data_IF_887372877036
#
_entry.id   IF_887372877036
#
_cell.length_a   1.000
_cell.length_b   1.000
_cell.length_c   1.000
_cell.angle_alpha   90.00
_cell.angle_beta   90.00
_cell.angle_gamma   90.00
#
_symmetry.space_group_name_H-M   'P 1'
#
loop_
_entity.id
_entity.type
_entity.pdbx_description
1 polymer ?
#
# COMPACT_ATOMS: atom_id res chain seq x y z
N UNK A 1 50.23 -28.01 20.49
CA UNK A 1 49.73 -29.25 19.52
C UNK A 1 48.32 -29.01 20.15
N UNK A 2 47.33 -28.38 19.43
CA UNK A 2 46.71 -27.88 18.50
C UNK A 2 45.63 -28.44 18.54
N UNK A 3 44.45 -27.61 18.60
CA UNK A 3 43.04 -27.84 17.92
C UNK A 3 43.07 -28.14 17.30
N UNK A 4 42.05 -29.67 16.66
CA UNK A 4 41.11 -29.46 15.83
C UNK A 4 39.66 -29.77 15.91
N UNK A 5 38.88 -28.78 15.18
CA UNK A 5 37.46 -28.83 14.78
C UNK A 5 36.94 -29.95 14.55
N UNK A 6 35.94 -30.58 14.33
CA UNK A 6 34.81 -31.35 13.74
C UNK A 6 34.29 -30.86 12.72
N UNK A 7 34.76 -31.45 11.29
CA UNK A 7 34.87 -31.40 9.65
C UNK A 7 33.17 -31.80 9.25
N UNK A 8 32.51 -31.33 8.62
CA UNK A 8 30.91 -31.66 8.25
C UNK A 8 30.99 -32.76 7.35
N UNK A 9 30.28 -33.48 7.65
CA UNK A 9 30.07 -34.93 6.53
C UNK A 9 29.56 -35.22 4.89
N UNK A 10 30.72 -36.10 4.83
CA UNK A 10 30.52 -36.77 3.22
C UNK A 10 29.58 -37.55 4.09
N UNK A 11 28.40 -38.03 3.38
CA UNK A 11 27.52 -38.98 2.76
C UNK A 11 27.93 -40.07 2.26
N UNK A 12 28.05 -41.09 2.44
CA UNK A 12 27.98 -42.20 1.86
C UNK A 12 27.55 -42.49 0.26
N UNK A 13 27.72 -43.23 -0.64
CA UNK A 13 27.38 -42.97 -2.15
C UNK A 13 26.23 -44.32 -2.05
N UNK A 14 26.06 -45.06 -0.73
CA UNK A 14 25.06 -46.13 -1.33
C UNK A 14 24.02 -45.98 -0.60
N UNK A 15 23.38 -45.20 -0.16
CA UNK A 15 22.12 -44.85 0.53
C UNK A 15 21.07 -44.22 -0.61
N UNK A 16 21.52 -43.63 -1.97
CA UNK A 16 20.27 -43.80 -2.90
C UNK A 16 19.94 -44.23 -3.59
N UNK A 17 20.02 -46.06 -3.12
CA UNK A 17 19.13 -46.63 -4.53
C UNK A 17 17.93 -47.97 -3.59
N UNK A 18 17.46 -47.19 -2.24
CA UNK A 18 16.22 -47.89 -1.67
C UNK A 18 15.11 -47.07 -1.46
N UNK A 19 15.04 -45.74 -2.12
CA UNK A 19 13.89 -45.25 -2.13
C UNK A 19 13.09 -44.88 -3.78
N UNK A 20 13.14 -45.88 -4.46
CA UNK A 20 12.31 -45.72 -6.07
C UNK A 20 11.50 -47.14 -6.28
N UNK A 21 10.73 -46.12 -5.37
CA UNK A 21 8.99 -47.06 -5.80
C UNK A 21 7.40 -47.07 -5.21
N UNK A 22 7.31 -45.72 -6.01
CA UNK A 22 5.91 -45.40 -5.87
C UNK A 22 5.59 -44.66 -6.57
N UNK A 23 4.16 -44.86 -6.83
CA UNK A 23 3.53 -44.34 -8.68
C UNK A 23 3.36 -42.66 -9.02
N UNK A 24 3.54 -42.91 -10.22
CA UNK A 24 3.82 -41.45 -10.88
C UNK A 24 2.18 -40.74 -10.94
N UNK A 25 1.88 -39.31 -9.92
CA UNK A 25 1.10 -38.56 -9.83
C UNK A 25 1.00 -37.65 -11.12
N UNK A 26 0.56 -37.63 -12.36
CA UNK A 26 0.45 -36.10 -13.26
C UNK A 26 1.35 -35.21 -13.36
N UNK A 27 1.87 -35.39 -14.18
CA UNK A 27 2.72 -34.18 -14.69
C UNK A 27 2.60 -32.70 -14.52
N UNK A 28 3.54 -32.11 -13.59
CA UNK A 28 3.12 -30.68 -13.27
C UNK A 28 2.98 -29.71 -14.52
N UNK A 29 2.27 -29.16 -14.96
CA UNK A 29 1.62 -28.18 -16.11
C UNK A 29 3.20 -27.09 -15.95
N UNK A 30 3.94 -27.18 -17.38
CA UNK A 30 5.03 -26.10 -17.43
C UNK A 30 4.61 -24.66 -16.91
N UNK A 31 5.85 -24.64 -16.33
CA UNK A 31 5.33 -23.72 -15.52
C UNK A 31 5.75 -22.42 -16.28
N UNK A 32 4.80 -21.21 -15.99
CA UNK A 32 4.28 -20.07 -16.29
C UNK A 32 5.02 -19.31 -17.18
N UNK A 33 5.76 -18.76 -18.44
CA UNK A 33 6.67 -18.31 -19.08
C UNK A 33 7.09 -17.43 -18.04
N UNK A 34 8.55 -16.90 -18.34
CA UNK A 34 8.68 -15.76 -17.22
C UNK A 34 7.89 -14.13 -17.71
N UNK A 35 7.75 -13.06 -17.25
CA UNK A 35 6.45 -12.60 -17.56
C UNK A 35 7.87 -11.29 -18.48
N UNK A 36 7.34 -11.62 -19.56
CA UNK A 36 7.66 -11.45 -20.79
C UNK A 36 8.49 -9.50 -20.62
N UNK A 37 9.90 -9.39 -21.14
CA UNK A 37 10.86 -8.30 -20.63
C UNK A 37 10.36 -7.27 -21.81
N UNK A 38 10.49 -7.95 -22.99
CA UNK A 38 10.59 -7.00 -23.98
C UNK A 38 9.13 -6.39 -24.75
N UNK A 39 8.32 -5.76 -23.16
CA UNK A 39 7.04 -4.89 -23.86
C UNK A 39 7.65 -3.27 -23.82
N UNK A 40 9.00 -3.22 -23.57
CA UNK A 40 9.95 -1.46 -24.55
C UNK A 40 10.58 -2.21 -26.11
N UNK A 41 10.41 -0.99 -26.74
CA UNK A 41 10.80 -1.59 -28.01
C UNK A 41 12.18 -1.72 -27.94
N UNK A 42 12.98 -2.82 -28.57
CA UNK A 42 14.60 -2.79 -28.92
C UNK A 42 15.12 -1.92 -29.37
N UNK A 43 16.75 -1.62 -28.70
CA UNK A 43 17.50 -0.46 -28.93
C UNK A 43 17.80 0.49 -30.70
N UNK A 44 16.80 1.26 -31.05
CA UNK A 44 17.05 2.05 -31.84
C UNK A 44 18.63 2.58 -31.76
N UNK A 45 19.41 2.42 -32.75
CA UNK A 45 20.44 2.65 -33.42
C UNK A 45 20.69 4.46 -32.77
N UNK A 46 22.07 4.85 -32.01
CA UNK A 46 22.42 5.82 -31.93
C UNK A 46 22.17 7.00 -32.26
N UNK A 47 22.36 6.91 -34.23
CA UNK A 47 22.04 8.17 -34.57
C UNK A 47 20.89 8.20 -35.06
N UNK A 48 19.74 7.04 -35.33
CA UNK A 48 18.51 7.38 -35.19
C UNK A 48 18.07 8.46 -33.82
N UNK A 49 17.98 7.52 -32.49
CA UNK A 49 17.84 8.59 -31.24
C UNK A 49 18.48 9.95 -31.65
N UNK A 50 19.72 10.57 -31.90
CA UNK A 50 20.06 11.69 -32.05
C UNK A 50 19.18 12.53 -33.32
N UNK A 51 18.69 11.91 -34.32
CA UNK A 51 18.01 12.77 -35.44
C UNK A 51 16.39 13.17 -34.39
N UNK A 52 15.45 11.82 -33.90
CA UNK A 52 14.61 11.91 -33.48
C UNK A 52 14.68 13.23 -31.97
N UNK A 53 15.70 13.56 -31.48
CA UNK A 53 15.60 14.26 -30.27
C UNK A 53 15.55 15.59 -31.05
N UNK A 54 16.73 15.51 -32.15
CA UNK A 54 16.76 17.28 -32.52
C UNK A 54 15.42 17.00 -33.31
N UNK A 55 14.35 16.41 -33.68
CA UNK A 55 12.82 16.46 -34.45
C UNK A 55 11.98 17.16 -32.72
N UNK A 56 12.37 16.44 -32.27
CA UNK A 56 11.47 16.58 -30.81
C UNK A 56 11.88 18.55 -30.25
N UNK A 57 13.00 18.91 -30.20
CA UNK A 57 13.59 20.23 -29.98
C UNK A 57 12.94 21.52 -30.85
N UNK A 58 12.89 21.07 -32.43
CA UNK A 58 12.49 21.83 -33.45
C UNK A 58 10.83 21.38 -33.26
N UNK A 59 10.69 20.86 -32.83
CA UNK A 59 8.63 20.87 -32.67
C UNK A 59 8.40 21.71 -31.16
N UNK A 60 9.23 21.63 -29.92
CA UNK A 60 9.12 22.04 -28.75
C UNK A 60 9.24 24.12 -29.26
N UNK A 61 10.15 24.23 -30.12
CA UNK A 61 10.80 25.04 -30.49
C UNK A 61 9.99 26.24 -31.01
N UNK A 62 9.14 25.39 -32.09
CA UNK A 62 7.86 26.09 -33.50
C UNK A 62 6.74 26.46 -32.33
N UNK A 63 6.47 25.70 -31.39
CA UNK A 63 5.06 26.03 -30.58
C UNK A 63 4.75 26.89 -29.75
N UNK A 64 3.61 27.57 -29.89
CA UNK A 64 3.23 28.47 -29.23
C UNK A 64 2.65 28.01 -27.36
N UNK A 65 3.26 27.86 -26.18
CA UNK A 65 2.64 27.45 -25.49
C UNK A 65 1.07 28.01 -24.74
N UNK A 66 0.90 29.07 -25.24
CA UNK A 66 -0.45 29.34 -25.09
C UNK A 66 -1.54 28.92 -25.75
N UNK A 67 -0.99 28.74 -27.16
CA UNK A 67 -1.70 27.87 -28.11
C UNK A 67 -1.77 25.99 -28.15
N UNK A 68 -0.98 25.47 -27.15
CA UNK A 68 -1.17 24.28 -26.75
C UNK A 68 -2.01 24.49 -25.64
N UNK A 69 -1.95 25.17 -24.57
CA UNK A 69 -2.59 24.95 -23.02
C UNK A 69 -4.08 25.18 -23.82
N UNK A 70 -4.58 25.85 -25.02
CA UNK A 70 -6.33 25.81 -25.26
C UNK A 70 -6.92 24.88 -26.09
N UNK A 71 -5.78 24.26 -26.57
CA UNK A 71 -6.47 22.94 -27.92
C UNK A 71 -6.95 21.81 -26.87
N UNK A 72 -7.94 20.64 -27.02
CA UNK A 72 -8.08 19.68 -26.58
C UNK A 72 -6.95 18.96 -26.81
N UNK A 73 -6.69 17.39 -25.80
CA UNK A 73 -4.94 16.90 -26.19
C UNK A 73 -5.60 16.03 -27.44
N UNK A 74 -6.65 15.83 -28.03
CA UNK A 74 -6.42 15.16 -29.25
C UNK A 74 -6.75 15.58 -30.52
N UNK A 75 -6.29 17.28 -30.49
CA UNK A 75 -6.62 18.31 -31.41
C UNK A 75 -4.92 18.70 -31.37
N UNK A 76 -4.63 18.83 -30.77
CA UNK A 76 -3.58 19.08 -30.17
C UNK A 76 -2.21 17.53 -30.50
N UNK A 77 -2.73 16.67 -30.18
CA UNK A 77 -1.96 14.90 -31.07
C UNK A 77 -1.85 14.88 -32.76
N UNK A 78 -3.13 15.58 -33.43
CA UNK A 78 -3.14 15.86 -34.58
C UNK A 78 -2.18 16.67 -35.28
N UNK A 79 -1.93 18.12 -34.93
CA UNK A 79 -1.03 19.05 -35.39
C UNK A 79 0.26 19.09 -34.88
N UNK A 80 0.18 18.30 -33.27
CA UNK A 80 1.64 18.02 -33.18
C UNK A 80 2.24 16.98 -34.33
N UNK A 81 1.49 15.56 -34.96
CA UNK A 81 2.00 14.83 -35.55
C UNK A 81 2.36 15.12 -36.89
N UNK A 82 1.15 15.95 -37.53
CA UNK A 82 1.60 16.76 -38.77
C UNK A 82 2.63 17.69 -38.99
N UNK A 83 3.48 18.26 -37.87
CA UNK A 83 4.24 19.03 -37.56
C UNK A 83 5.56 18.17 -37.55
N UNK A 84 5.40 17.05 -36.84
CA UNK A 84 6.61 16.10 -36.65
C UNK A 84 6.86 15.62 -38.66
N UNK A 85 5.70 15.41 -39.25
CA UNK A 85 5.87 14.76 -40.49
C UNK A 85 6.58 15.88 -41.37
N UNK A 86 5.67 17.20 -41.48
CA UNK A 86 6.81 18.28 -41.92
C UNK A 86 8.32 18.37 -41.59
N UNK A 87 8.73 18.54 -40.62
CA UNK A 87 9.95 18.72 -39.78
C UNK A 87 10.60 17.29 -40.48
N UNK A 88 10.51 15.93 -40.06
CA UNK A 88 11.02 15.01 -40.72
C UNK A 88 10.85 14.73 -41.74
N UNK A 89 10.41 15.74 -42.61
CA UNK A 89 10.28 15.51 -44.46
C UNK A 89 11.46 16.36 -44.48
N UNK A 90 11.67 17.37 -44.16
CA UNK A 90 12.37 18.77 -44.08
C UNK A 90 14.16 18.44 -43.91
N UNK A 91 14.17 17.62 -42.64
CA UNK A 91 15.45 16.91 -42.11
C UNK A 91 15.36 15.72 -42.89
N UNK A 92 14.68 14.61 -43.79
CA UNK A 92 15.44 13.60 -43.95
C UNK A 92 15.71 12.32 -43.36
N UNK A 93 14.75 12.74 -42.75
CA UNK A 93 14.77 11.62 -41.31
C UNK A 93 13.37 10.74 -41.45
N UNK A 94 13.73 8.89 -41.53
CA UNK A 94 12.61 8.28 -41.99
C UNK A 94 11.99 8.17 -40.60
N UNK A 95 10.51 7.94 -40.28
CA UNK A 95 9.94 7.51 -39.51
C UNK A 95 8.76 7.08 -40.17
N UNK A 96 8.27 5.45 -39.81
CA UNK A 96 7.03 5.53 -39.89
C UNK A 96 5.70 6.06 -39.43
N UNK A 97 4.80 5.77 -39.95
CA UNK A 97 3.40 6.15 -39.05
C UNK A 97 3.50 5.90 -37.74
N UNK A 98 3.66 4.81 -37.19
CA UNK A 98 3.38 4.48 -35.91
C UNK A 98 4.70 5.16 -34.88
N UNK A 99 5.83 5.12 -35.25
CA UNK A 99 7.01 6.07 -34.72
C UNK A 99 6.78 7.19 -35.05
N UNK A 100 6.10 8.02 -36.00
CA UNK A 100 5.44 9.37 -35.76
C UNK A 100 4.38 9.57 -35.05
N UNK A 101 3.82 8.64 -34.85
CA UNK A 101 2.24 9.01 -33.40
C UNK A 101 2.60 8.82 -32.24
N UNK A 102 3.63 7.57 -32.17
CA UNK A 102 4.63 7.67 -30.55
C UNK A 102 5.26 8.80 -30.37
N UNK A 103 6.11 9.36 -30.93
CA UNK A 103 6.76 11.21 -30.86
C UNK A 103 5.68 12.07 -30.75
N UNK A 104 4.39 11.88 -31.32
CA UNK A 104 3.51 12.91 -31.76
C UNK A 104 2.80 12.52 -29.62
N UNK A 105 2.53 11.37 -29.54
CA UNK A 105 1.95 11.47 -27.75
C UNK A 105 2.87 11.17 -27.15
N UNK A 106 4.49 11.36 -27.38
CA UNK A 106 5.51 11.51 -26.21
C UNK A 106 5.37 12.90 -25.76
N UNK A 107 5.05 13.80 -27.21
CA UNK A 107 5.14 15.15 -26.86
C UNK A 107 4.16 16.13 -26.03
N UNK A 108 2.98 15.24 -26.69
CA UNK A 108 1.67 15.79 -25.97
C UNK A 108 1.98 15.60 -24.57
N UNK A 109 2.31 14.20 -23.99
CA UNK A 109 2.50 14.12 -22.79
C UNK A 109 3.41 14.61 -22.00
N UNK A 110 4.70 14.95 -22.88
CA UNK A 110 5.21 16.44 -22.60
C UNK A 110 5.10 17.91 -21.87
N UNK A 111 4.01 18.29 -22.68
CA UNK A 111 3.52 19.56 -22.97
C UNK A 111 2.21 19.36 -21.82
N UNK A 112 1.24 18.86 -21.97
CA UNK A 112 0.24 18.52 -21.24
C UNK A 112 0.37 17.59 -20.11
N UNK A 113 0.80 16.49 -19.85
CA UNK A 113 0.85 15.22 -19.32
C UNK A 113 1.77 15.61 -18.00
N UNK A 114 2.12 14.40 -17.46
CA UNK A 114 3.36 13.67 -16.99
C UNK A 114 4.29 13.34 -17.59
N UNK A 115 4.79 13.36 -18.77
CA UNK A 115 5.55 12.79 -19.76
C UNK A 115 6.04 11.85 -19.10
N UNK A 116 7.13 11.37 -19.75
CA UNK A 116 7.68 9.53 -18.97
C UNK A 116 7.12 8.76 -17.72
N UNK A 117 6.58 9.43 -17.30
CA UNK A 117 5.69 8.86 -15.87
C UNK A 117 4.13 8.14 -16.29
N UNK A 118 3.27 8.64 -17.84
CA UNK A 118 1.99 8.53 -18.11
C UNK A 118 2.35 6.99 -18.35
N UNK A 119 3.07 6.06 -19.15
CA UNK A 119 3.03 4.79 -19.42
C UNK A 119 2.62 4.03 -18.13
N UNK A 120 4.34 4.49 -17.06
CA UNK A 120 4.30 3.68 -15.85
C UNK A 120 2.62 3.90 -14.75
N UNK A 121 2.13 5.20 -14.93
CA UNK A 121 1.09 5.52 -14.43
C UNK A 121 0.27 4.23 -15.08
N UNK A 122 -0.19 4.23 -15.99
CA UNK A 122 -0.88 3.37 -16.86
C UNK A 122 -0.84 1.92 -16.59
N UNK A 123 0.37 1.46 -16.30
CA UNK A 123 0.65 0.18 -16.12
C UNK A 123 0.05 -0.66 -14.57
N UNK A 124 -1.01 -1.56 -14.62
CA UNK A 124 -1.82 -1.90 -13.82
C UNK A 124 -0.52 -2.84 -12.74
N UNK A 125 0.06 -3.37 -13.57
CA UNK A 125 1.32 -4.38 -12.48
C UNK A 125 2.34 -3.37 -11.72
N UNK A 126 2.43 -2.11 -11.71
CA UNK A 126 3.43 -1.07 -10.90
C UNK A 126 2.81 -0.81 -9.87
N UNK A 127 2.68 -0.55 -8.12
CA UNK A 127 2.61 -0.04 -7.21
C UNK A 127 3.45 0.96 -6.99
N UNK A 128 4.56 1.40 -7.19
CA UNK A 128 5.38 2.53 -6.83
C UNK A 128 6.04 2.98 -7.84
N UNK A 129 6.57 3.81 -8.02
CA UNK A 129 7.37 4.68 -9.31
C UNK A 129 8.25 5.42 -8.14
N UNK A 130 9.51 5.33 -8.51
CA UNK A 130 10.62 5.79 -7.92
C UNK A 130 11.55 6.78 -9.04
N UNK A 131 11.99 8.18 -8.96
CA UNK A 131 12.46 8.52 -9.79
C UNK A 131 13.59 9.71 -9.14
N UNK A 132 14.64 8.79 -9.08
CA UNK A 132 16.12 10.04 -8.64
C UNK A 132 17.00 10.43 -9.75
N UNK A 133 16.38 10.73 -10.68
CA UNK A 133 17.43 11.89 -11.67
C UNK A 133 16.95 11.27 -13.26
N UNK A 134 17.08 12.08 -14.02
CA UNK A 134 16.92 11.73 -15.66
C UNK A 134 16.42 10.13 -15.86
N UNK A 135 17.83 9.62 -15.50
CA UNK A 135 18.32 8.47 -16.19
C UNK A 135 18.09 7.34 -14.98
N UNK A 136 17.43 7.74 -14.08
CA UNK A 136 17.26 6.76 -12.65
C UNK A 136 15.98 6.65 -12.09
N UNK A 137 15.13 6.15 -13.24
CA UNK A 137 13.57 5.36 -12.78
C UNK A 137 13.43 3.91 -12.33
N UNK A 138 13.45 3.90 -10.80
CA UNK A 138 12.87 2.25 -10.78
C UNK A 138 11.22 2.42 -10.30
N UNK A 139 10.56 0.93 -10.36
CA UNK A 139 9.63 1.05 -10.25
C UNK A 139 9.35 -0.46 -9.48
N UNK A 140 8.21 -0.49 -8.43
CA UNK A 140 7.98 -1.58 -8.22
C UNK A 140 6.74 -2.80 -8.82
N UNK A 141 7.07 -3.93 -9.17
CA UNK A 141 6.22 -4.70 -9.21
C UNK A 141 6.24 -6.29 -8.64
N UNK A 142 5.45 -6.84 -8.24
CA UNK A 142 5.24 -8.01 -6.86
C UNK A 142 5.97 -8.15 -6.01
N UNK A 143 6.24 -6.84 -5.65
CA UNK A 143 7.34 -6.51 -4.54
C UNK A 143 9.00 -6.97 -4.26
N UNK A 144 9.23 -6.32 -5.68
CA UNK A 144 10.45 -6.46 -6.54
C UNK A 144 10.57 -5.40 -6.96
N UNK A 145 11.73 -4.56 -6.88
CA UNK A 145 12.26 -2.74 -7.28
C UNK A 145 13.10 -3.57 -8.48
N UNK A 146 13.15 -2.81 -9.55
CA UNK A 146 13.24 -2.68 -10.70
C UNK A 146 13.51 -1.65 -11.39
N UNK A 147 14.98 -1.42 -11.77
CA UNK A 147 15.12 -0.19 -12.78
C UNK A 147 14.57 0.02 -13.95
N UNK A 148 13.85 0.71 -14.48
CA UNK A 148 13.11 0.69 -15.85
C UNK A 148 13.90 1.64 -17.03
N UNK A 149 13.79 1.37 -18.04
CA UNK A 149 14.41 2.13 -19.22
C UNK A 149 13.64 3.44 -19.31
N UNK A 150 12.72 3.95 -18.76
CA UNK A 150 12.13 5.17 -18.60
C UNK A 150 13.02 6.32 -17.99
N UNK A 151 13.58 7.63 -18.98
CA UNK A 151 14.27 8.70 -18.61
C UNK A 151 13.62 9.65 -19.24
N UNK A 152 13.79 10.84 -18.31
CA UNK A 152 13.98 12.40 -18.29
C UNK A 152 14.85 13.02 -19.45
N UNK A 153 14.38 14.17 -20.40
CA UNK A 153 15.82 14.32 -21.18
C UNK A 153 16.45 14.72 -20.29
N UNK A 154 16.25 15.89 -19.51
CA UNK A 154 17.50 16.60 -18.16
C UNK A 154 16.59 16.75 -17.19
N UNK A 155 17.74 17.62 -15.92
CA UNK A 155 17.08 18.04 -14.55
C UNK A 155 16.12 18.84 -14.75
N UNK A 156 16.34 19.77 -16.00
CA UNK A 156 15.22 20.87 -15.95
C UNK A 156 13.98 20.25 -16.51
N UNK A 157 13.79 19.62 -17.21
CA UNK A 157 12.67 18.27 -17.21
C UNK A 157 11.96 17.58 -16.23
N UNK A 158 12.99 17.19 -15.64
CA UNK A 158 12.13 16.55 -14.33
C UNK A 158 11.39 17.55 -13.46
N UNK A 159 12.50 18.51 -13.20
CA UNK A 159 11.64 19.94 -12.34
C UNK A 159 10.78 20.42 -12.51
N UNK A 160 10.46 20.47 -14.18
CA UNK A 160 9.10 20.87 -14.67
C UNK A 160 7.80 20.55 -14.79
N UNK A 161 8.55 18.38 -14.56
CA UNK A 161 7.24 17.96 -14.27
C UNK A 161 6.87 18.07 -12.76
N UNK A 162 7.68 18.23 -11.73
CA UNK A 162 7.80 17.96 -10.38
C UNK A 162 6.46 19.24 -10.30
N UNK A 163 6.80 20.81 -10.40
CA UNK A 163 6.43 21.86 -10.74
C UNK A 163 4.83 21.77 -11.70
N UNK A 164 4.77 20.79 -12.53
CA UNK A 164 3.43 20.70 -13.11
C UNK A 164 2.47 19.76 -12.15
N UNK A 165 2.60 18.78 -11.53
CA UNK A 165 2.31 17.88 -10.40
C UNK A 165 1.73 18.50 -9.24
N UNK A 166 2.65 19.63 -8.82
CA UNK A 166 2.31 20.63 -7.59
C UNK A 166 0.97 21.41 -7.84
N UNK A 167 1.11 22.08 -9.48
CA UNK A 167 0.19 23.11 -9.99
C UNK A 167 -1.14 22.34 -9.87
N UNK A 168 -0.73 21.33 -10.34
CA UNK A 168 -2.39 20.22 -10.37
C UNK A 168 -3.23 20.27 -9.89
N UNK A 169 -2.70 20.34 -8.46
CA UNK A 169 -3.25 19.82 -7.15
C UNK A 169 -3.63 21.45 -6.29
N UNK A 170 -3.31 22.35 -6.82
CA UNK A 170 -3.41 23.71 -6.28
C UNK A 170 -1.65 23.86 -4.95
N UNK A 171 -0.85 23.16 -5.41
CA UNK A 171 0.14 23.42 -4.76
C UNK A 171 1.21 23.98 -5.42
N UNK A 172 2.92 24.57 -4.80
CA UNK A 172 3.64 24.83 -5.32
C UNK A 172 4.54 24.22 -4.95
N UNK A 173 5.93 23.74 -5.97
CA UNK A 173 6.93 23.35 -5.59
C UNK A 173 8.06 24.53 -5.74
N UNK A 174 9.15 24.43 -5.33
CA UNK A 174 10.36 25.74 -6.17
C UNK A 174 11.19 25.53 -4.69
N UNK A 175 12.54 26.31 -5.08
CA UNK A 175 13.41 26.37 -4.18
C UNK A 175 13.23 27.45 -2.49
N UNK A 176 11.83 27.99 -2.60
CA UNK A 176 11.35 28.60 -1.14
C UNK A 176 10.32 27.09 -0.74
N UNK A 177 9.85 26.62 -1.41
CA UNK A 177 9.41 25.32 -0.85
C UNK A 177 9.67 24.36 -1.49
N UNK A 178 10.78 23.54 -1.86
CA UNK A 178 11.33 22.41 -2.44
C UNK A 178 10.30 21.34 -1.94
N UNK A 179 9.82 21.09 -0.81
CA UNK A 179 9.30 19.84 -0.78
C UNK A 179 7.42 20.06 -0.87
N UNK A 180 6.98 18.98 -1.71
CA UNK A 180 5.41 18.75 -1.68
C UNK A 180 4.63 17.12 -1.85
N UNK A 181 3.93 17.37 -0.71
CA UNK A 181 3.05 15.89 -1.27
C UNK A 181 1.88 16.06 -1.48
N UNK A 182 1.05 15.30 -3.04
CA UNK A 182 0.62 15.51 -3.71
C UNK A 182 -0.70 14.28 -3.98
N UNK A 183 -1.51 14.61 -4.90
CA UNK A 183 -2.84 13.43 -4.97
C UNK A 183 -2.71 13.78 -6.28
N UNK A 184 -2.40 12.89 -7.63
CA UNK A 184 -3.31 12.58 -8.53
C UNK A 184 -4.21 12.52 -9.02
N UNK A 185 -4.51 13.17 -9.85
CA UNK A 185 -5.88 12.72 -10.32
C UNK A 185 -6.71 11.04 -10.48
N UNK A 186 -5.53 10.42 -10.51
CA UNK A 186 -6.12 8.85 -10.70
C UNK A 186 -5.85 8.28 -9.38
N UNK A 187 -5.73 8.76 -8.03
CA UNK A 187 -5.43 9.01 -6.73
C UNK A 187 -4.44 8.61 -6.18
N UNK A 188 -3.07 8.27 -7.42
CA UNK A 188 -1.86 8.20 -6.49
C UNK A 188 -1.37 8.72 -6.07
N UNK A 189 -0.69 8.82 -4.68
CA UNK A 189 -0.01 9.37 -3.62
C UNK A 189 1.56 10.11 -4.54
N UNK A 190 2.20 11.40 -4.27
CA UNK A 190 3.14 11.84 -4.65
C UNK A 190 3.96 12.54 -3.92
N UNK A 191 5.19 12.12 -3.85
CA UNK A 191 5.92 12.82 -2.49
C UNK A 191 7.40 13.51 -3.77
N UNK A 192 7.65 14.78 -3.58
CA UNK A 192 8.17 15.73 -4.83
C UNK A 192 9.62 16.14 -3.58
N UNK A 193 10.51 16.11 -3.69
CA UNK A 193 11.68 16.50 -3.37
C UNK A 193 12.57 17.65 -4.58
N UNK A 194 12.76 18.69 -3.98
CA UNK A 194 13.62 19.49 -4.95
C UNK A 194 15.07 19.95 -4.26
N UNK A 195 16.26 20.63 -5.16
CA UNK A 195 17.27 21.20 -4.54
C UNK A 195 16.75 22.72 -3.47
N UNK A 196 17.51 22.91 -2.87
CA UNK A 196 18.77 22.33 -2.01
C UNK A 196 18.68 21.37 -1.74
N UNK A 197 17.43 21.03 -1.10
CA UNK A 197 16.92 19.52 -0.11
C UNK A 197 17.43 18.23 -0.75
N UNK A 198 17.49 18.27 -1.89
CA UNK A 198 17.87 16.82 -2.81
C UNK A 198 18.91 17.10 -3.63
N UNK A 199 19.96 16.75 -2.92
CA UNK A 199 21.38 17.33 -3.07
C UNK A 199 21.64 16.78 -4.52
N UNK A 200 21.09 15.28 -4.64
CA UNK A 200 21.82 14.81 -5.84
C UNK A 200 20.67 15.58 -7.26
N UNK A 201 19.79 16.66 -7.26
CA UNK A 201 18.53 17.09 -7.84
C UNK A 201 17.37 16.48 -7.64
N UNK A 202 16.31 16.66 -8.40
CA UNK A 202 14.60 16.44 -7.70
C UNK A 202 14.75 14.88 -7.95
N UNK A 203 13.99 14.85 -6.62
CA UNK A 203 13.26 13.38 -6.58
C UNK A 203 11.91 13.35 -6.64
N UNK A 204 11.19 12.48 -7.09
CA UNK A 204 9.66 12.02 -7.02
C UNK A 204 9.46 10.54 -6.62
N UNK A 205 8.72 10.53 -5.25
CA UNK A 205 8.02 8.79 -5.08
C UNK A 205 6.78 8.70 -5.11
N UNK A 206 6.03 8.53 -6.37
CA UNK A 206 4.24 7.93 -6.43
C UNK A 206 4.28 6.69 -6.34
N UNK A 207 3.12 6.40 -4.85
CA UNK A 207 2.27 5.19 -4.52
C UNK A 207 0.81 5.19 -5.32
N UNK A 208 1.44 4.39 -6.32
CA UNK A 208 0.00 4.48 -7.55
C UNK A 208 -1.23 3.58 -6.22
N UNK A 209 -2.57 3.98 -6.88
CA UNK A 209 -3.74 4.04 -5.78
C UNK A 209 -4.27 2.49 -6.74
N UNK A 210 -4.10 1.34 -6.21
CA UNK A 210 -4.43 0.28 -6.40
C UNK A 210 -5.92 -0.29 -6.34
N UNK A 211 -6.14 -0.28 -7.89
CA UNK A 211 -7.96 -0.07 -8.56
C UNK A 211 -8.66 -1.70 -8.00
N UNK A 212 -7.78 -2.15 -7.63
CA UNK A 212 -8.37 -3.97 -7.57
C UNK A 212 -8.04 -4.23 -6.00
N UNK A 213 -9.15 -4.61 -5.74
CA UNK A 213 -9.44 -4.61 -3.87
C UNK A 213 -9.02 -6.12 -3.79
N UNK A 214 -8.51 -6.71 -2.75
CA UNK A 214 -8.15 -7.87 -2.45
C UNK A 214 -8.85 -8.26 -1.56
N UNK A 215 -9.71 -9.09 -1.51
CA UNK A 215 -10.62 -10.08 -0.73
C UNK A 215 -10.10 -11.34 0.10
N UNK A 216 -10.77 -11.58 1.24
CA UNK A 216 -10.07 -12.86 2.00
C UNK A 216 -9.81 -14.37 1.16
N UNK A 217 -10.57 -14.58 0.09
CA UNK A 217 -10.08 -15.87 -0.52
C UNK A 217 -9.15 -15.31 -1.39
N UNK A 218 -8.53 -14.27 -2.17
CA UNK A 218 -7.28 -13.28 -2.53
C UNK A 218 -6.48 -13.94 -1.31
N UNK A 219 -6.55 -13.36 -0.50
CA UNK A 219 -5.59 -13.43 0.64
C UNK A 219 -5.16 -15.17 1.27
N UNK A 220 -6.32 -16.14 1.39
CA UNK A 220 -5.81 -17.20 1.25
C UNK A 220 -5.29 -17.76 0.27
N UNK A 221 -5.63 -17.56 -1.28
CA UNK A 221 -5.18 -17.82 -2.37
C UNK A 221 -3.32 -17.67 -2.20
N UNK A 222 -3.32 -16.33 -1.66
CA UNK A 222 -1.75 -15.70 -1.47
C UNK A 222 -0.77 -16.56 -0.21
N UNK A 223 -1.67 -17.12 0.53
CA UNK A 223 -0.92 -17.89 1.69
C UNK A 223 -1.10 -17.20 3.03
N UNK A 224 -1.22 -15.58 3.16
CA UNK A 224 -1.41 -14.82 3.96
C UNK A 224 -2.35 -15.27 5.44
N UNK A 225 -3.47 -15.90 5.08
CA UNK A 225 -3.51 -16.89 6.20
C UNK A 225 -4.41 -18.31 5.60
N UNK A 226 -5.08 -18.99 6.90
CA UNK A 226 -5.79 -20.25 6.45
C UNK A 226 -7.29 -19.98 6.19
N UNK A 227 -8.30 -21.06 5.72
CA UNK A 227 -9.48 -20.45 5.66
C UNK A 227 -10.40 -20.33 7.11
N UNK A 228 -9.76 -21.16 8.13
CA UNK A 228 -10.45 -21.08 9.64
C UNK A 228 -10.35 -19.53 9.98
N UNK A 229 -8.53 -19.14 9.95
CA UNK A 229 -8.47 -17.90 10.19
C UNK A 229 -9.45 -16.93 9.58
N UNK A 230 -9.58 -16.99 8.50
CA UNK A 230 -10.12 -15.89 7.57
C UNK A 230 -11.79 -15.71 8.12
N UNK A 231 -12.15 -17.07 8.27
CA UNK A 231 -13.99 -17.52 8.95
C UNK A 231 -14.15 -16.74 10.98
N UNK A 232 -12.94 -16.63 11.44
CA UNK A 232 -12.75 -16.35 12.73
C UNK A 232 -12.07 -14.71 12.19
N UNK A 233 -11.94 -13.95 10.84
CA UNK A 233 -11.90 -12.87 11.31
C UNK A 233 -13.11 -12.08 10.36
N UNK A 234 -13.96 -12.74 9.75
CA UNK A 234 -15.19 -12.58 9.08
C UNK A 234 -16.30 -12.56 10.33
N UNK A 235 -16.82 -13.37 11.20
CA UNK A 235 -16.76 -13.22 12.01
C UNK A 235 -17.05 -12.37 12.89
N UNK A 236 -15.44 -11.70 13.46
CA UNK A 236 -14.96 -11.06 13.99
C UNK A 236 -15.80 -9.26 13.93
N UNK A 237 -15.47 -9.13 12.54
CA UNK A 237 -16.16 -8.18 11.92
C UNK A 237 -17.89 -8.29 11.94
N UNK A 238 -18.39 -9.42 11.46
CA UNK A 238 -19.92 -9.13 11.45
C UNK A 238 -20.51 -9.34 13.13
N UNK A 239 -19.76 -9.75 13.78
CA UNK A 239 -19.89 -9.34 15.30
C UNK A 239 -20.13 -7.85 15.79
N UNK A 240 -19.39 -7.07 14.80
CA UNK A 240 -18.78 -5.48 15.19
C UNK A 240 -17.84 -5.75 16.80
N UNK A 241 -16.80 -6.32 16.54
CA UNK A 241 -15.62 -6.21 17.46
C UNK A 241 -14.75 -5.17 17.10
N UNK A 242 -14.41 -4.37 18.09
CA UNK A 242 -13.17 -3.55 17.50
C UNK A 242 -11.85 -4.03 17.07
N UNK A 243 -11.58 -3.45 16.57
CA UNK A 243 -9.91 -4.53 15.66
C UNK A 243 -8.82 -3.54 15.43
N UNK A 244 -8.07 -3.45 15.89
CA UNK A 244 -6.42 -3.42 15.18
C UNK A 244 -5.90 -4.21 14.83
N UNK A 245 -5.68 -3.74 13.47
CA UNK A 245 -4.55 -4.20 12.69
C UNK A 245 -3.30 -3.93 12.54
N UNK A 246 -1.93 -4.11 13.03
CA UNK A 246 -0.69 -3.77 13.40
C UNK A 246 -0.23 -4.62 12.48
N UNK A 247 0.95 -3.99 12.21
CA UNK A 247 2.43 -4.20 11.40
C UNK A 247 3.28 -3.52 11.16
N UNK A 248 4.37 -3.54 10.72
CA UNK A 248 5.28 -3.06 10.12
C UNK A 248 4.96 -2.45 8.83
N UNK A 249 5.87 -1.37 8.15
CA UNK A 249 5.53 -0.43 6.89
C UNK A 249 5.53 -1.92 5.40
N UNK A 250 4.39 -1.64 5.01
CA UNK A 250 4.36 -2.92 3.76
C UNK A 250 4.44 -3.96 3.83
N UNK A 251 3.58 -4.55 5.39
CA UNK A 251 3.16 -5.38 5.40
C UNK A 251 1.31 -5.98 5.27
N UNK A 252 0.98 -5.27 4.76
CA UNK A 252 -0.43 -5.09 4.32
C UNK A 252 -1.69 -4.86 5.36
N UNK A 253 -1.46 -3.90 6.37
CA UNK A 253 -2.31 -3.52 7.56
C UNK A 253 -3.23 -2.77 6.50
N UNK A 254 -3.49 -2.12 5.82
CA UNK A 254 -4.44 -1.41 4.99
C UNK A 254 -5.38 -2.35 4.03
N UNK A 255 -4.25 -3.47 3.21
CA UNK A 255 -4.85 -4.79 2.79
C UNK A 255 -5.69 -5.13 2.95
N UNK A 256 -5.02 -5.70 4.63
CA UNK A 256 -6.24 -6.67 5.55
C UNK A 256 -7.60 -5.51 5.85
N UNK A 257 -7.35 -4.18 6.52
CA UNK A 257 -8.34 -3.78 7.35
C UNK A 257 -9.52 -3.59 5.83
N UNK A 258 -9.32 -3.05 4.71
CA UNK A 258 -10.00 -2.93 3.14
C UNK A 258 -10.33 -5.36 2.94
N UNK A 259 -10.13 -5.85 3.22
CA UNK A 259 -10.36 -7.20 3.20
C UNK A 259 -11.79 -7.50 4.39
N UNK A 260 -11.36 -7.05 5.76
CA UNK A 260 -12.30 -7.09 6.52
C UNK A 260 -13.44 -6.16 6.37
N UNK A 261 -13.68 -4.72 5.77
CA UNK A 261 -14.56 -4.38 6.31
C UNK A 261 -15.71 -4.28 5.07
N UNK A 262 -15.12 -5.53 4.13
CA UNK A 262 -16.54 -6.21 3.11
C UNK A 262 -17.19 -6.82 3.94
N UNK A 263 -17.15 -7.43 4.97
CA UNK A 263 -18.69 -7.92 6.02
C UNK A 263 -18.83 -7.08 7.03
N UNK A 264 -18.70 -5.73 6.90
CA UNK A 264 -19.64 -4.84 7.55
C UNK A 264 -20.77 -4.29 6.80
N UNK A 265 -21.83 -4.86 7.95
CA UNK A 265 -23.23 -4.58 7.05
C UNK A 265 -23.91 -3.41 6.54
N UNK A 266 -24.24 -4.27 5.15
CA UNK A 266 -24.52 -2.88 4.23
C UNK A 266 -25.55 -1.34 4.51
N UNK A 267 -26.50 -1.82 5.95
CA UNK A 267 -27.24 -1.06 6.61
C UNK A 267 -26.17 -0.10 6.92
N UNK A 268 -24.96 -0.38 7.56
CA UNK A 268 -24.13 0.61 8.79
C UNK A 268 -23.93 1.84 7.80
N UNK A 269 -23.91 2.78 8.55
CA UNK A 269 -23.38 4.52 8.56
C UNK A 269 -21.87 4.36 8.56
N UNK A 270 -20.91 4.32 7.78
CA UNK A 270 -19.73 4.20 8.05
C UNK A 270 -18.51 5.52 7.51
N UNK A 271 -17.49 6.20 8.46
CA UNK A 271 -17.03 7.03 8.10
C UNK A 271 -16.13 6.89 8.47
N UNK A 272 -15.27 7.02 7.10
CA UNK A 272 -13.87 6.59 7.09
C UNK A 272 -12.80 8.01 7.75
N UNK A 273 -11.59 7.77 7.75
CA UNK A 273 -10.58 8.86 8.12
C UNK A 273 -9.26 8.53 7.86
N UNK A 274 -9.01 9.25 6.68
CA UNK A 274 -7.55 8.75 6.59
C UNK A 274 -6.45 9.97 6.10
N UNK A 275 -4.99 10.21 6.08
CA UNK A 275 -4.10 10.71 5.55
C UNK A 275 -4.43 11.00 4.06
N UNK A 276 -4.57 9.98 3.46
CA UNK A 276 -5.19 10.02 2.16
C UNK A 276 -5.94 8.81 1.99
N UNK A 277 -6.89 9.35 1.37
CA UNK A 277 -7.84 7.74 0.86
C UNK A 277 -7.33 6.47 0.18
N UNK A 278 -7.07 5.39 0.95
CA UNK A 278 -6.51 4.25 0.80
C UNK A 278 -7.92 3.08 0.51
N UNK A 279 -8.95 3.13 1.66
CA UNK A 279 -9.95 2.28 1.94
C UNK A 279 -11.32 2.57 0.82
N UNK A 280 -11.37 1.41 0.40
CA UNK A 280 -12.30 0.99 -1.04
C UNK A 280 -13.47 0.65 -0.33
N UNK A 281 -14.08 1.03 0.66
CA UNK A 281 -15.36 -0.01 1.60
C UNK A 281 -16.32 -0.08 0.25
N UNK A 282 -17.78 -1.18 0.47
CA UNK A 282 -18.25 -0.99 -0.46
C UNK A 282 -19.86 -1.29 -0.05
N UNK A 283 -19.88 -0.93 1.32
CA UNK A 283 -21.29 -0.33 1.77
C UNK A 283 -21.56 0.90 1.24
N UNK A 284 -23.03 1.26 1.23
CA UNK A 284 -23.68 2.16 0.44
C UNK A 284 -23.80 3.82 1.17
N UNK A 285 -23.07 3.34 2.48
CA UNK A 285 -23.51 4.47 3.48
C UNK A 285 -22.08 5.09 3.89
N UNK A 286 -21.11 5.22 3.26
CA UNK A 286 -19.87 5.75 3.47
C UNK A 286 -19.71 6.75 3.25
N UNK A 287 -19.48 8.01 4.10
CA UNK A 287 -18.59 8.97 4.18
C UNK A 287 -17.12 9.17 4.42
N UNK A 288 -16.28 9.35 3.24
CA UNK A 288 -14.87 9.54 3.31
C UNK A 288 -14.27 10.74 3.77
N UNK A 289 -13.15 10.99 5.20
CA UNK A 289 -12.74 12.12 5.19
C UNK A 289 -11.24 11.95 5.16
N UNK A 290 -10.58 13.33 4.56
CA UNK A 290 -8.92 13.14 4.50
C UNK A 290 -8.76 13.69 5.08
N UNK A 291 -7.36 13.84 6.17
CA UNK A 291 -6.92 14.77 6.50
C UNK A 291 -6.28 16.10 5.84
N UNK A 292 -6.01 17.78 6.31
CA UNK A 292 -5.18 18.20 5.85
C UNK A 292 -4.22 18.67 6.12
N UNK A 293 -2.81 19.17 5.72
CA UNK A 293 -1.91 19.62 6.17
C UNK A 293 -1.90 21.15 6.31
N UNK A 294 -1.25 21.61 6.92
CA UNK A 294 -1.26 23.00 7.35
C UNK A 294 -0.55 23.85 5.52
N UNK A 295 -1.81 24.85 4.85
CA UNK A 295 -0.90 26.14 3.75
C UNK A 295 -0.03 25.64 4.01
N UNK A 296 0.90 26.55 3.05
CA UNK A 296 2.20 27.62 3.08
C UNK A 296 2.52 28.57 4.27
N UNK A 297 1.24 29.34 4.23
CA UNK A 297 1.29 30.35 5.67
C UNK A 297 1.00 29.65 6.86
N UNK A 298 1.11 28.58 7.08
CA UNK A 298 0.71 27.70 8.14
C UNK A 298 -0.79 27.59 8.70
N UNK A 299 -1.62 27.77 7.78
CA UNK A 299 -2.73 27.91 8.28
C UNK A 299 -4.03 26.55 7.50
N UNK A 300 -5.02 26.54 8.59
CA UNK A 300 -5.72 25.82 7.75
C UNK A 300 -5.75 24.13 7.90
N UNK A 301 -4.77 23.73 8.99
CA UNK A 301 -4.90 22.16 9.22
C UNK A 301 -5.30 21.69 9.48
N UNK A 302 -6.23 20.50 9.41
CA UNK A 302 -7.41 19.99 9.63
C UNK A 302 -6.66 18.08 10.07
N UNK A 303 -6.45 17.69 11.07
CA UNK A 303 -5.80 16.83 11.97
C UNK A 303 -6.64 15.71 11.93
N UNK A 304 -6.54 14.35 11.64
CA UNK A 304 -6.85 13.54 11.76
C UNK A 304 -8.09 13.48 13.42
N UNK A 305 -7.53 13.62 14.54
CA UNK A 305 -8.21 13.92 16.03
C UNK A 305 -9.07 15.09 15.22
N UNK A 306 -9.47 15.93 14.64
CA UNK A 306 -10.10 17.09 14.11
C UNK A 306 -11.11 16.26 13.54
N UNK A 307 -10.88 15.69 12.42
CA UNK A 307 -11.83 14.71 11.61
C UNK A 307 -12.42 13.36 12.52
N UNK A 308 -11.80 12.85 13.97
CA UNK A 308 -12.67 11.83 14.32
C UNK A 308 -13.84 12.95 15.08
N UNK A 309 -13.49 13.66 15.84
CA UNK A 309 -14.30 14.06 16.70
C UNK A 309 -15.19 14.96 16.36
N UNK A 310 -15.50 15.53 14.72
CA UNK A 310 -16.23 16.01 13.94
C UNK A 310 -17.28 14.55 13.29
N UNK A 311 -16.39 13.41 12.98
CA UNK A 311 -17.26 11.93 12.78
C UNK A 311 -18.52 11.75 13.61
N UNK A 312 -17.60 11.90 15.03
CA UNK A 312 -18.71 11.30 15.90
C UNK A 312 -20.60 12.19 15.89
N UNK A 313 -20.62 13.13 15.63
CA UNK A 313 -21.60 14.47 15.10
C UNK A 313 -22.60 13.94 13.87
N UNK A 314 -22.16 12.54 13.38
CA UNK A 314 -22.21 12.53 11.78
C UNK A 314 -23.47 11.57 12.77
N UNK A 315 -23.36 11.10 13.13
CA UNK A 315 -24.16 9.77 13.98
C UNK A 315 -23.58 8.59 12.76
N UNK A 316 -22.31 8.18 12.73
CA UNK A 316 -21.64 7.01 12.23
C UNK A 316 -22.45 5.86 13.27
N UNK A 317 -22.06 4.38 12.66
CA UNK A 317 -22.64 3.23 13.14
C UNK A 317 -20.58 2.50 13.48
N UNK A 318 -20.15 3.02 12.53
CA UNK A 318 -18.71 2.80 12.67
C UNK A 318 -17.85 3.93 12.40
N UNK A 319 -16.55 4.14 13.04
CA UNK A 319 -15.53 4.93 12.73
C UNK A 319 -14.43 4.26 12.86
N UNK A 320 -13.72 4.68 11.00
CA UNK A 320 -12.60 3.77 10.60
C UNK A 320 -11.34 5.28 10.83
N UNK A 321 -10.38 4.46 11.43
CA UNK A 321 -9.25 5.37 10.76
C UNK A 321 -8.20 4.71 10.15
N UNK A 322 -7.70 5.44 9.08
CA UNK A 322 -6.88 4.48 8.22
C UNK A 322 -5.53 4.07 9.24
N UNK A 323 -5.07 4.82 9.87
CA UNK A 323 -3.80 4.33 10.48
C UNK A 323 -3.88 5.83 12.02
N UNK A 324 -3.79 4.88 13.01
CA UNK A 324 -3.32 6.04 13.80
C UNK A 324 -2.41 6.14 14.49
N UNK A 325 -1.43 7.26 14.71
CA UNK A 325 0.02 7.52 14.58
C UNK A 325 0.30 8.64 15.93
N UNK A 326 -0.88 9.49 16.48
CA UNK A 326 -0.75 10.05 17.27
C UNK A 326 -1.89 10.75 18.41
N UNK A 327 -2.43 11.81 18.95
CA UNK A 327 -3.12 11.86 19.75
C UNK A 327 -4.87 11.46 19.50
N UNK A 328 -5.03 11.74 17.81
CA UNK A 328 -6.45 10.81 17.61
C UNK A 328 -6.64 9.48 18.43
N UNK A 329 -5.66 8.79 18.70
CA UNK A 329 -5.66 7.36 19.67
C UNK A 329 -6.87 7.77 21.02
N UNK A 330 -6.87 8.43 21.44
CA UNK A 330 -7.79 8.61 22.54
C UNK A 330 -9.13 8.96 21.47
N UNK A 331 -9.64 9.88 20.61
CA UNK A 331 -10.69 10.69 20.24
C UNK A 331 -11.08 8.88 19.80
N UNK A 332 -10.29 7.93 19.28
CA UNK A 332 -10.75 6.56 19.00
C UNK A 332 -10.79 5.87 19.48
N UNK A 333 -10.45 5.88 20.95
CA UNK A 333 -10.76 4.70 22.02
C UNK A 333 -12.15 5.39 22.75
N UNK A 334 -12.50 6.34 22.91
CA UNK A 334 -13.60 6.91 23.16
C UNK A 334 -14.94 6.83 22.28
N UNK A 335 -14.47 6.67 20.63
CA UNK A 335 -16.09 6.31 19.78
C UNK A 335 -15.77 4.79 20.15
N UNK A 336 -15.06 3.80 20.39
CA UNK A 336 -14.98 2.16 20.58
C UNK A 336 -15.72 2.10 21.82
N UNK A 337 -15.69 3.20 22.53
CA UNK A 337 -16.36 3.03 24.27
C UNK A 337 -17.96 3.70 24.06
N UNK A 338 -18.39 4.34 23.17
CA UNK A 338 -19.53 5.17 23.29
C UNK A 338 -20.83 4.88 22.29
N UNK A 339 -20.43 3.70 21.81
CA UNK A 339 -21.84 3.29 20.77
C UNK A 339 -21.57 3.09 19.38
N UNK A 340 -20.14 3.21 19.16
CA UNK A 340 -19.65 2.95 18.04
C UNK A 340 -19.16 1.94 17.57
N UNK A 341 -19.68 0.69 18.20
CA UNK A 341 -18.86 -0.39 17.79
C UNK A 341 -18.81 -0.98 16.75
N UNK A 342 -17.39 -1.68 16.49
CA UNK A 342 -17.08 -2.45 15.19
C UNK A 342 -16.22 -1.69 14.78
N UNK A 343 -15.95 -0.60 15.30
CA UNK A 343 -14.81 0.62 14.60
C UNK A 343 -13.36 0.04 14.37
N UNK A 344 -12.20 0.34 13.26
CA UNK A 344 -10.87 -0.09 12.91
C UNK A 344 -10.09 0.85 13.07
N UNK A 345 -9.09 0.11 13.62
CA UNK A 345 -7.86 1.18 12.70
C UNK A 345 -6.35 0.45 12.69
N UNK A 346 -5.41 0.97 12.08
CA UNK A 346 -4.10 0.38 11.33
C UNK A 346 -2.65 0.90 12.68
N UNK A 347 -2.13 0.76 12.88
CA UNK A 347 -1.36 0.78 13.79
C UNK A 347 -0.06 0.22 12.92
N UNK A 348 1.41 0.62 13.14
CA UNK A 348 2.43 0.91 13.52
C UNK A 348 2.95 -0.13 14.43
N UNK A 349 2.93 -1.71 14.94
CA UNK A 349 3.80 -2.48 15.84
C UNK A 349 4.48 -3.08 15.49
N UNK A 350 5.71 -4.02 16.44
CA UNK A 350 6.33 -4.87 16.13
C UNK A 350 5.66 -6.10 16.21
N UNK A 351 4.67 -6.02 17.03
CA UNK A 351 3.77 -7.81 17.88
C UNK A 351 2.42 -6.97 18.22
N UNK A 352 1.69 -7.95 18.67
CA UNK A 352 0.37 -6.94 19.31
C UNK A 352 0.74 -6.76 20.52
N UNK A 353 1.56 -7.19 21.50
CA UNK A 353 1.68 -6.13 22.69
C UNK A 353 2.27 -4.81 22.88
N UNK A 354 3.20 -4.76 21.73
CA UNK A 354 4.15 -3.55 21.21
C UNK A 354 2.63 -2.64 20.58
N UNK A 355 1.63 -2.87 19.75
CA UNK A 355 0.75 -1.99 19.55
C UNK A 355 0.19 -1.62 20.57
N UNK A 356 -0.34 -2.36 21.67
CA UNK A 356 -0.83 -1.74 23.08
C UNK A 356 -0.13 -0.68 23.54
N UNK A 357 1.44 -0.82 23.60
CA UNK A 357 2.08 -0.08 24.39
C UNK A 357 2.16 1.17 23.46
N UNK A 358 2.07 1.26 22.27
CA UNK A 358 1.84 2.62 20.97
C UNK A 358 0.46 2.50 21.75
N UNK A 359 -0.49 2.11 21.25
CA UNK A 359 -1.55 2.81 21.74
C UNK A 359 -1.74 3.65 22.92
N UNK A 360 -1.34 2.87 24.27
CA UNK A 360 -0.95 4.17 25.23
C UNK A 360 -0.03 4.87 25.31
N UNK A 361 1.19 4.95 24.63
CA UNK A 361 1.85 6.66 24.49
C UNK A 361 1.19 7.61 23.50
N UNK A 362 0.67 7.35 22.77
CA UNK A 362 -0.35 7.47 21.29
C UNK A 362 -1.53 8.60 22.46
N UNK A 363 -2.16 8.09 23.05
CA UNK A 363 -3.21 8.60 23.78
C UNK A 363 -2.54 9.42 25.35
N UNK A 364 -1.06 8.95 25.84
CA UNK A 364 -0.76 10.42 26.53
C UNK A 364 0.06 11.50 26.16
N UNK A 365 -0.20 11.22 24.54
CA UNK A 365 0.28 12.60 23.68
C UNK A 365 -0.79 13.37 23.38
N UNK A 366 -2.29 13.07 24.35
CA UNK A 366 -3.30 13.64 24.06
C UNK A 366 -3.42 14.99 24.89
N UNK A 367 -2.95 15.26 26.05
CA UNK A 367 -2.57 15.84 26.89
C UNK A 367 -3.52 15.85 28.04
N UNK A 368 -4.35 14.75 28.22
CA UNK A 368 -5.50 14.06 28.88
C UNK A 368 -4.85 14.04 30.41
N UNK A 369 -4.19 14.45 30.96
CA UNK A 369 -3.45 13.95 32.47
C UNK A 369 -3.80 12.61 32.84
N UNK A 370 -4.66 11.53 32.13
CA UNK A 370 -4.64 10.10 32.66
C UNK A 370 -3.57 9.65 33.06
N UNK A 371 -4.09 8.61 34.48
CA UNK A 371 -2.84 7.68 34.64
C UNK A 371 -2.69 6.80 33.65
N UNK A 372 -1.04 5.99 33.60
CA UNK A 372 -1.21 4.83 32.58
C UNK A 372 -2.16 3.71 32.78
N UNK A 373 -3.09 3.73 33.83
CA UNK A 373 -3.53 2.48 34.38
C UNK A 373 -4.99 3.02 33.92
N UNK A 374 -5.59 4.16 34.14
CA UNK A 374 -6.53 4.04 33.18
C UNK A 374 -6.55 4.23 31.92
N UNK A 375 -5.72 4.62 30.91
CA UNK A 375 -5.55 4.41 29.72
C UNK A 375 -5.48 3.21 29.38
N UNK A 376 -4.99 1.86 30.20
CA UNK A 376 -5.19 0.84 29.49
C UNK A 376 -6.48 0.26 30.14
N UNK A 377 -7.31 0.72 31.28
CA UNK A 377 -8.54 0.29 31.52
C UNK A 377 -9.30 0.70 30.07
N UNK A 378 -9.30 1.78 29.63
CA UNK A 378 -9.50 2.67 28.09
C UNK A 378 -9.43 1.52 27.26
N UNK A 379 -8.56 0.98 26.62
CA UNK A 379 -7.99 0.45 25.72
C UNK A 379 -8.54 -1.32 26.15
N UNK A 380 -8.33 -1.61 27.20
CA UNK A 380 -9.32 -3.50 27.53
C UNK A 380 -10.68 -2.91 27.00
N UNK A 381 -10.80 -2.08 27.53
CA UNK A 381 -12.78 -1.92 27.31
C UNK A 381 -13.21 -1.41 25.87
N UNK A 382 -12.40 -0.85 24.78
CA UNK A 382 -12.26 -0.02 23.50
C UNK A 382 -12.15 -1.06 22.63
N UNK A 383 -10.89 -2.49 23.01
CA UNK A 383 -10.79 -3.03 21.75
C UNK A 383 -10.60 -4.09 21.89
N UNK A 384 -11.37 -5.21 21.55
CA UNK A 384 -11.30 -6.16 21.26
C UNK A 384 -10.05 -7.71 20.81
N UNK A 385 -9.99 -6.77 19.73
CA UNK A 385 -8.69 -8.07 18.51
C UNK A 385 -7.55 -6.97 17.75
N UNK A 386 -6.19 -7.75 18.14
CA UNK A 386 -5.57 -7.17 17.13
C UNK A 386 -5.00 -8.45 16.92
N UNK A 387 -5.00 -7.84 15.26
CA UNK A 387 -4.59 -8.61 14.07
C UNK A 387 -3.30 -8.28 13.29
N UNK A 388 -1.82 -9.24 14.00
CA UNK A 388 -0.66 -8.86 13.72
C UNK A 388 -0.35 -9.31 12.05
N UNK A 389 -0.21 -8.40 11.16
CA UNK A 389 0.69 -8.86 9.94
C UNK A 389 1.94 -8.11 10.10
N UNK A 390 2.86 -9.82 8.95
CA UNK A 390 3.61 -9.34 8.76
C UNK A 390 4.27 -9.42 7.03
N UNK A 391 5.34 -8.63 7.10
CA UNK A 391 5.88 -9.11 5.88
C UNK A 391 7.35 -9.93 5.83
N UNK A 392 7.28 -11.05 5.72
CA UNK A 392 8.66 -11.89 6.13
C UNK A 392 9.60 -12.04 5.19
N UNK A 393 10.87 -12.62 5.04
CA UNK A 393 11.89 -12.77 4.70
C UNK A 393 11.38 -13.77 3.30
N UNK A 394 10.83 -14.15 3.27
CA UNK A 394 10.17 -15.22 1.71
C UNK A 394 9.56 -13.72 1.01
N UNK A 395 9.44 -12.70 1.52
CA UNK A 395 8.55 -11.51 0.62
C UNK A 395 7.54 -12.04 1.48
N UNK A 396 6.88 -13.13 1.83
CA UNK A 396 5.22 -13.50 1.92
C UNK A 396 4.38 -12.23 2.71
N UNK A 397 3.55 -11.94 2.81
CA UNK A 397 2.97 -11.01 4.12
C UNK A 397 1.74 -11.97 4.82
N UNK A 398 1.66 -12.51 5.89
CA UNK A 398 0.94 -13.35 6.30
C UNK A 398 0.38 -12.50 7.95
N UNK A 399 -0.92 -12.82 8.48
CA UNK A 399 -0.84 -12.62 9.36
C UNK A 399 -0.40 -13.46 10.55
N UNK A 400 0.40 -13.10 11.41
CA UNK A 400 1.38 -13.51 12.02
C UNK A 400 1.24 -14.40 13.82
N UNK A 401 0.22 -12.84 14.11
CA UNK A 401 -0.92 -13.33 15.37
C UNK A 401 -2.29 -12.69 15.01
N UNK A 402 -3.19 -13.41 16.25
CA UNK A 402 -4.32 -12.59 16.47
C UNK A 402 -4.79 -12.88 17.80
N UNK A 403 -4.95 -11.83 18.87
CA UNK A 403 -4.54 -11.74 19.73
C UNK A 403 -6.02 -11.04 20.09
N UNK A 404 -6.99 -11.42 21.12
CA UNK A 404 -7.85 -11.30 22.08
C UNK A 404 -7.40 -10.32 23.04
N UNK A 405 -8.20 -9.12 23.73
CA UNK A 405 -7.80 -8.57 24.61
C UNK A 405 -8.78 -9.21 25.68
N UNK A 406 -8.73 -9.23 26.80
CA UNK A 406 -9.38 -10.06 27.29
C UNK A 406 -9.84 -9.09 28.78
N UNK A 407 -9.23 -8.37 29.23
CA UNK A 407 -9.38 -7.28 30.14
C UNK A 407 -8.39 -6.74 30.94
N UNK A 408 -8.02 -6.45 32.21
CA UNK A 408 -6.94 -6.35 32.80
C UNK A 408 -7.25 -6.58 34.37
N UNK A 409 -5.80 -7.03 35.20
CA UNK A 409 -5.63 -7.40 36.06
C UNK A 409 -4.61 -6.91 37.10
N UNK A 410 -4.91 -5.95 38.27
CA UNK A 410 -4.01 -4.99 38.73
C UNK A 410 -3.69 -4.02 37.95
N UNK A 411 -2.49 -3.95 37.23
CA UNK A 411 -1.66 -2.95 36.10
C UNK A 411 -1.37 -4.01 35.28
N UNK A 412 -1.95 -5.01 34.51
CA UNK A 412 -1.71 -6.55 33.81
C UNK A 412 -2.76 -6.51 32.50
N UNK A 413 -2.51 -6.23 31.59
CA UNK A 413 -2.99 -6.73 30.37
C UNK A 413 -3.44 -7.79 30.27
N UNK A 414 -4.74 -8.80 30.13
CA UNK A 414 -4.54 -10.14 30.24
C UNK A 414 -4.92 -10.39 28.47
N UNK A 415 -4.18 -11.12 27.64
CA UNK A 415 -3.97 -11.26 26.21
C UNK A 415 -4.26 -13.27 26.39
N UNK A 416 -5.42 -13.01 25.32
CA UNK A 416 -5.46 -14.37 24.38
C UNK A 416 -4.94 -14.65 23.40
N UNK A 417 -3.67 -15.38 23.02
CA UNK A 417 -3.60 -15.70 21.15
C UNK A 417 -4.05 -16.30 20.74
N UNK A 418 -5.27 -15.97 20.77
CA UNK A 418 -6.32 -16.79 19.48
C UNK A 418 -5.50 -17.57 18.51
N UNK A 419 -4.67 -17.49 17.57
CA UNK A 419 -3.99 -17.46 16.80
C UNK A 419 -2.55 -17.19 16.99
N UNK A 420 -1.51 -18.19 16.65
CA UNK A 420 -0.13 -17.77 16.71
C UNK A 420 0.75 -18.44 15.69
N UNK A 421 1.51 -17.98 14.59
CA UNK A 421 2.00 -18.42 13.58
C UNK A 421 3.34 -18.96 13.79
N UNK A 422 3.65 -20.12 13.90
CA UNK A 422 4.99 -20.84 14.68
C UNK A 422 5.50 -21.12 13.13
N UNK A 423 7.34 -20.78 12.90
CA UNK A 423 7.50 -21.08 11.83
C UNK A 423 8.35 -22.47 12.19
N UNK A 424 7.90 -23.18 11.18
CA UNK A 424 8.91 -24.85 11.57
C UNK A 424 9.50 -24.97 10.76
N UNK A 425 9.80 -24.47 9.55
CA UNK A 425 10.92 -24.79 8.44
C UNK A 425 10.82 -23.73 7.13
N UNK A 426 11.91 -24.44 5.86
CA UNK A 426 11.82 -23.65 5.14
C UNK A 426 11.65 -24.96 3.94
N UNK A 427 10.88 -24.35 2.60
CA UNK A 427 11.09 -25.10 1.01
C UNK A 427 12.62 -24.84 0.71
N UNK A 428 13.05 -25.63 -0.27
CA UNK A 428 14.37 -25.85 -1.04
C UNK A 428 14.45 -24.23 -1.62
N UNK A 429 13.37 -23.50 -2.24
CA UNK A 429 13.19 -22.62 -2.76
C UNK A 429 13.10 -21.04 -2.12
N UNK A 430 12.87 -21.27 -0.52
CA UNK A 430 13.22 -20.03 0.47
C UNK A 430 11.86 -19.81 0.77
N UNK A 431 10.80 -20.71 0.58
CA UNK A 431 9.54 -20.31 1.12
C UNK A 431 9.39 -21.07 2.36
N UNK A 432 8.97 -20.06 3.51
CA UNK A 432 8.38 -20.32 4.53
C UNK A 432 7.43 -21.47 4.92
N UNK A 433 8.02 -22.23 5.87
CA UNK A 433 6.95 -23.61 6.36
C UNK A 433 6.35 -23.01 7.63
N UNK A 434 4.96 -22.89 8.00
CA UNK A 434 4.49 -22.76 9.20
C UNK A 434 3.35 -23.07 9.63
N UNK A 435 3.18 -23.57 10.95
CA UNK A 435 1.87 -24.03 11.58
C UNK A 435 1.03 -22.78 12.70
N UNK A 436 -0.19 -22.15 12.71
CA UNK A 436 -0.69 -21.68 13.88
C UNK A 436 -0.86 -22.55 14.66
N UNK A 437 -0.41 -21.92 16.18
CA UNK A 437 -0.93 -22.71 17.62
C UNK A 437 -2.14 -21.98 17.91
N UNK A 438 -3.32 -22.48 18.27
CA UNK A 438 -4.43 -22.09 18.22
C UNK A 438 -4.65 -21.84 20.02
N UNK A 439 -5.62 -20.96 20.11
CA UNK A 439 -6.50 -20.92 21.87
C UNK A 439 -7.53 -21.34 21.63
N UNK A 440 -7.62 -22.49 23.15
CA UNK A 440 -9.17 -22.98 22.57
C UNK A 440 -10.13 -22.06 23.80
N UNK A 441 -9.35 -21.11 24.81
CA UNK A 441 -10.05 -20.44 26.17
C UNK A 441 -11.30 -19.82 25.14
N UNK A 442 -12.27 -20.00 26.22
CA UNK A 442 -13.70 -19.36 25.82
C UNK A 442 -12.88 -17.70 25.80
N UNK A 443 -13.77 -16.64 24.52
CA UNK A 443 -13.39 -15.61 24.34
C UNK A 443 -14.19 -14.33 25.17
N UNK A 444 -13.86 -13.63 26.11
CA UNK A 444 -14.06 -12.72 26.78
C UNK A 444 -15.61 -11.59 26.12
N UNK A 445 -15.85 -12.09 24.51
CA UNK A 445 -16.61 -11.48 23.85
C UNK A 445 -17.51 -12.65 23.74
N UNK A 446 -17.45 -13.82 24.19
CA UNK A 446 -18.60 -14.61 23.89
C UNK A 446 -20.20 -14.30 23.99
N UNK A 447 -20.75 -13.33 24.90
CA UNK A 447 -21.95 -12.82 25.27
C UNK A 447 -21.92 -12.42 23.61
N UNK A 448 -21.29 -11.64 23.30
CA UNK A 448 -21.70 -10.78 21.37
C UNK A 448 -21.67 -12.08 20.46
N UNK A 449 -20.58 -12.94 20.39
CA UNK A 449 -21.31 -14.14 19.66
C UNK A 449 -22.00 -14.84 19.67
N UNK A 450 -22.73 -14.84 20.96
CA UNK A 450 -23.89 -15.35 20.90
C UNK A 450 -25.11 -14.61 20.60
N UNK A 451 -25.01 -13.20 20.69
CA UNK A 451 -26.29 -12.15 20.51
C UNK A 451 -26.58 -12.19 19.11
N UNK A 452 -25.04 -12.08 18.12
CA UNK A 452 -25.13 -12.75 16.17
C UNK A 452 -25.59 -13.92 16.10
N UNK A 453 -25.56 -14.66 17.13
CA UNK A 453 -26.01 -16.03 16.52
C UNK A 453 -24.60 -16.98 16.14
N UNK A 454 -22.87 -16.41 15.87
CA UNK A 454 -22.09 -16.72 15.73
C UNK A 454 -21.07 -17.72 16.29
N UNK A 455 -21.79 -18.17 17.64
CA UNK A 455 -20.44 -18.75 18.79
C UNK A 455 -20.47 -20.00 17.91
N UNK A 456 -21.52 -20.52 17.44
CA UNK A 456 -21.25 -22.03 17.07
C UNK A 456 -20.15 -22.19 15.77
N UNK A 457 -20.27 -21.11 14.95
CA UNK A 457 -19.10 -20.81 13.76
C UNK A 457 -18.14 -20.12 13.96
N UNK A 458 -17.69 -20.03 15.38
CA UNK A 458 -16.84 -19.38 15.70
C UNK A 458 -15.57 -20.06 16.03
N UNK A 459 -16.52 -21.76 17.67
CA UNK A 459 -15.56 -22.56 17.77
C UNK A 459 -15.34 -23.63 16.65
N UNK A 460 -16.62 -23.96 15.47
CA UNK A 460 -15.62 -24.54 14.65
C UNK A 460 -14.67 -24.00 13.90
N UNK A 461 -14.60 -23.06 13.64
CA UNK A 461 -13.37 -22.41 13.11
C UNK A 461 -12.03 -22.43 13.52
N UNK A 462 -11.76 -22.52 15.56
CA UNK A 462 -11.33 -22.81 16.17
C UNK A 462 -10.75 -24.45 15.79
N UNK A 463 -11.58 -25.13 15.48
CA UNK A 463 -11.45 -26.46 15.56
C UNK A 463 -11.06 -27.09 14.38
N UNK A 464 -11.32 -25.95 12.90
CA UNK A 464 -10.74 -26.64 11.73
C UNK A 464 -8.99 -25.92 11.69
N UNK A 465 -8.42 -25.87 12.64
CA UNK A 465 -7.13 -24.61 12.38
C UNK A 465 -6.00 -25.90 12.84
#
# INVERSE_FOLDING_TARGET
MSDSMPVFGRRRREELEAAAAMPALAAAAPAAPNPDVSRFPADTSTSVRAEIAELRNMCLARMDATAVAALPPERLLIEVERLISDLATDKRVQLNAREQRALATELVDDMLGLGPLEPLLLDESINDIMVNGPDHVFVERSGKLLQVPVRFRDWAHLTNICQRIAASVGRRVDEASPMCDARLKDGSRVNIVLPPLAIDGPSISIRKFSKKPIDFKKLIEFGAMTPPIARVLEIAARCRLNIIVSGGTGSGKTTMMNALSRFIDATERIVTIEDAAELQLQQPHVVRLETRPASLEGKGEVTARDLVRNALRMRPDRVIIGETRGAEAFDMLQAMNTGHDGSMSTIHANNTRDALSRIENMVQMSSMGLTPRAIRQQVCAAVNLIIQVERQRDGGRRVTQVTEIAGIEGETQLLNDIFKLEITGETPNGRLIGRYEVSRIRSSFQERLQYYGLDRAWMAALEET
#
